data_IF_674984119435
#
_entry.id   IF_674984119435
#
_cell.length_a   1.000
_cell.length_b   1.000
_cell.length_c   1.000
_cell.angle_alpha   90.00
_cell.angle_beta   90.00
_cell.angle_gamma   90.00
#
_symmetry.space_group_name_H-M   'P 1'
#
loop_
_entity.id
_entity.type
_entity.pdbx_description
1 polymer ?
#
# COMPACT_ATOMS: atom_id res chain seq x y z
N UNK A 1 20.77 16.01 -6.21
CA UNK A 1 19.98 15.11 -6.67
C UNK A 1 18.48 15.76 -6.12
N UNK A 2 17.54 16.16 -5.93
CA UNK A 2 15.75 16.81 -5.15
C UNK A 2 15.52 15.26 -4.63
N UNK A 3 15.07 15.50 -3.74
CA UNK A 3 13.95 14.25 -2.92
C UNK A 3 12.79 14.78 -3.20
N UNK A 4 11.91 14.10 -3.81
CA UNK A 4 10.66 14.35 -3.97
C UNK A 4 9.17 13.65 -3.18
N UNK A 5 10.14 12.71 -2.43
CA UNK A 5 8.83 12.26 -1.22
C UNK A 5 8.45 13.72 -0.45
N UNK A 6 7.20 13.47 -0.12
CA UNK A 6 6.13 14.04 0.20
C UNK A 6 6.20 13.93 2.07
N UNK A 7 6.19 12.48 2.75
CA UNK A 7 6.45 12.65 3.72
C UNK A 7 8.53 11.97 3.58
N UNK A 8 9.45 11.99 4.46
CA UNK A 8 10.48 11.50 4.58
C UNK A 8 10.52 9.94 5.00
N UNK A 9 10.24 9.78 6.50
CA UNK A 9 10.24 8.46 6.59
C UNK A 9 8.54 8.16 7.38
N UNK A 10 8.20 7.40 6.92
CA UNK A 10 6.72 6.98 7.84
C UNK A 10 6.81 5.36 8.12
N UNK A 11 6.06 5.44 9.34
CA UNK A 11 5.75 4.48 9.91
C UNK A 11 4.93 3.63 9.66
N UNK A 12 4.26 2.81 8.62
CA UNK A 12 3.33 1.96 8.40
C UNK A 12 2.83 1.16 9.66
N UNK A 13 1.45 1.63 10.00
CA UNK A 13 0.89 0.75 10.79
C UNK A 13 -0.28 -0.69 10.08
N UNK A 14 -0.77 -0.09 8.95
CA UNK A 14 -1.85 -0.87 8.40
C UNK A 14 -1.39 -1.87 7.29
N UNK A 15 -0.20 -1.32 6.55
CA UNK A 15 0.71 -2.07 5.63
C UNK A 15 1.88 -2.49 6.22
N UNK A 16 2.56 -3.50 5.55
CA UNK A 16 4.17 -3.91 5.86
C UNK A 16 4.77 -3.30 4.29
N UNK A 17 5.60 -2.36 4.32
CA UNK A 17 6.73 -2.17 3.31
C UNK A 17 7.80 -2.60 3.37
N UNK A 18 8.23 -3.19 2.82
CA UNK A 18 9.49 -4.34 2.51
C UNK A 18 10.35 -3.96 1.40
N UNK A 19 11.55 -3.49 1.32
CA UNK A 19 12.55 -3.62 0.37
C UNK A 19 12.94 -4.76 0.24
N UNK A 20 13.12 -5.72 -0.88
CA UNK A 20 14.10 -6.59 -1.06
C UNK A 20 14.78 -6.60 -2.61
N UNK A 21 15.83 -7.29 -2.09
CA UNK A 21 17.50 -6.99 -3.40
C UNK A 21 16.83 -7.45 -4.76
N UNK A 22 16.87 -6.59 -5.63
CA UNK A 22 16.73 -7.46 -6.81
C UNK A 22 17.77 -8.21 -7.34
N UNK A 23 17.02 -9.57 -8.04
CA UNK A 23 17.93 -10.85 -8.08
C UNK A 23 18.40 -10.94 -9.58
N UNK A 24 19.55 -10.89 -9.73
CA UNK A 24 19.94 -11.02 -10.81
C UNK A 24 19.34 -12.44 -11.39
N UNK A 25 19.97 -13.02 -13.10
CA UNK A 25 19.86 -14.26 -13.85
C UNK A 25 20.25 -15.46 -12.97
N UNK A 26 21.30 -15.40 -11.84
CA UNK A 26 22.09 -16.37 -11.17
C UNK A 26 21.35 -16.20 -9.91
N UNK A 27 20.26 -15.48 -9.15
CA UNK A 27 19.83 -15.59 -8.11
C UNK A 27 20.57 -14.63 -7.10
N UNK A 28 21.90 -13.87 -7.46
CA UNK A 28 22.29 -13.16 -6.79
C UNK A 28 22.07 -11.32 -6.09
N UNK A 29 22.26 -10.64 -5.53
CA UNK A 29 21.55 -9.59 -5.17
C UNK A 29 22.05 -8.77 -6.33
N UNK A 30 21.66 -7.08 -6.81
CA UNK A 30 22.05 -6.42 -7.58
C UNK A 30 22.08 -5.45 -6.78
N UNK A 31 23.46 -4.83 -6.69
CA UNK A 31 23.73 -4.18 -5.26
C UNK A 31 22.98 -2.53 -5.90
N UNK A 32 22.07 -1.67 -4.97
CA UNK A 32 21.85 -0.71 -5.19
C UNK A 32 20.51 -1.04 -5.75
N UNK A 33 20.13 -1.64 -6.20
CA UNK A 33 18.54 -2.26 -6.81
C UNK A 33 17.43 -3.07 -5.97
N UNK A 34 16.28 -2.55 -5.90
CA UNK A 34 15.62 -3.40 -5.13
C UNK A 34 14.03 -3.19 -5.44
N UNK A 35 13.44 -4.65 -4.96
CA UNK A 35 11.74 -4.30 -5.01
C UNK A 35 11.22 -3.70 -4.12
N UNK A 36 9.96 -3.03 -4.15
CA UNK A 36 9.10 -2.54 -2.91
C UNK A 36 8.72 -3.47 -2.92
N UNK A 37 8.05 -4.23 -1.74
CA UNK A 37 6.88 -5.11 -1.48
C UNK A 37 5.98 -4.64 -0.28
N UNK A 38 4.59 -3.96 -1.11
CA UNK A 38 3.70 -3.50 -0.10
C UNK A 38 2.60 -4.36 -0.06
N UNK A 39 2.66 -5.14 0.96
CA UNK A 39 1.47 -5.96 1.81
C UNK A 39 0.36 -5.28 2.79
N UNK A 40 -0.67 -5.82 2.09
CA UNK A 40 -1.94 -5.28 3.41
C UNK A 40 -1.71 -6.41 4.27
N UNK A 41 -1.84 -5.91 5.60
CA UNK A 41 -1.38 -6.40 6.64
C UNK A 41 -2.88 -6.13 7.66
N UNK A 42 -3.96 -7.33 7.33
CA UNK A 42 -5.24 -7.55 8.27
C UNK A 42 -5.69 -8.93 7.49
N UNK A 43 -4.58 -10.37 8.38
CA UNK A 43 -4.89 -11.37 7.88
C UNK A 43 -6.52 -12.10 8.78
N UNK A 44 -6.70 -11.69 9.51
CA UNK A 44 -7.86 -11.67 10.34
C UNK A 44 -8.90 -11.24 10.04
N UNK A 45 -9.00 -10.11 9.30
CA UNK A 45 -9.89 -9.83 8.64
C UNK A 45 -10.24 -9.93 6.87
N UNK A 46 -9.26 -11.26 6.18
CA UNK A 46 -9.02 -11.62 4.93
C UNK A 46 -8.50 -10.20 4.02
N UNK A 47 -7.76 -9.56 5.14
CA UNK A 47 -6.95 -8.50 4.76
C UNK A 47 -8.05 -7.38 3.60
N UNK A 48 -9.07 -6.97 4.29
CA UNK A 48 -10.05 -5.98 4.04
C UNK A 48 -9.22 -4.50 4.39
N UNK A 49 -9.63 -3.79 3.36
CA UNK A 49 -8.88 -2.40 3.64
C UNK A 49 -9.54 -1.41 4.47
N UNK A 50 -9.35 -0.45 5.75
CA UNK A 50 -9.80 0.29 6.00
C UNK A 50 -8.97 1.96 5.65
N UNK A 51 -9.49 3.15 5.95
CA UNK A 51 -9.21 4.17 5.61
C UNK A 51 -7.87 4.58 5.66
N UNK A 52 -7.61 3.89 7.08
CA UNK A 52 -5.96 4.57 7.14
C UNK A 52 -5.07 3.34 5.99
N UNK A 53 -5.58 2.17 6.09
CA UNK A 53 -4.85 1.33 5.32
C UNK A 53 -4.50 2.11 3.17
N UNK A 54 -6.05 2.63 3.28
CA UNK A 54 -5.87 2.93 1.93
C UNK A 54 -4.72 4.27 1.45
N UNK A 55 -4.99 5.38 3.02
CA UNK A 55 -3.85 6.11 3.10
C UNK A 55 -2.26 5.77 2.89
N UNK A 56 -2.03 4.34 3.34
CA UNK A 56 -0.56 4.13 3.55
C UNK A 56 -0.67 3.27 2.18
N UNK A 57 -1.40 3.08 1.76
CA UNK A 57 -1.02 2.02 0.13
C UNK A 57 -0.81 3.39 -0.74
N UNK A 58 -1.74 3.88 -0.47
CA UNK A 58 -1.22 5.82 -1.58
C UNK A 58 0.32 6.18 -1.10
N UNK A 59 0.58 6.70 -0.04
CA UNK A 59 1.76 6.54 0.56
C UNK A 59 2.63 6.03 0.21
N UNK A 60 2.39 4.86 0.36
CA UNK A 60 3.91 3.71 -0.14
C UNK A 60 3.99 3.90 -1.87
N UNK A 61 3.19 3.87 -2.49
CA UNK A 61 3.31 4.21 -4.14
C UNK A 61 3.97 4.91 -4.45
N UNK A 62 3.34 6.23 -3.84
CA UNK A 62 4.43 7.27 -3.98
C UNK A 62 5.00 7.85 -3.72
N UNK A 63 5.97 6.44 -2.77
CA UNK A 63 7.40 6.74 -1.80
C UNK A 63 8.18 5.85 -3.00
N UNK A 64 7.45 4.82 -3.19
CA UNK A 64 8.32 3.62 -4.62
C UNK A 64 8.50 4.47 -5.95
N UNK A 65 7.39 5.08 -6.46
CA UNK A 65 7.65 5.64 -7.71
C UNK A 65 8.68 7.14 -7.42
N UNK A 66 9.40 7.80 -6.39
CA UNK A 66 9.84 8.65 -6.27
C UNK A 66 11.39 8.02 -6.23
N UNK A 67 11.22 6.84 -5.71
CA UNK A 67 13.22 6.05 -4.84
C UNK A 67 12.99 5.66 -6.23
N UNK A 68 14.27 5.97 -6.67
CA UNK A 68 14.71 5.77 -8.30
C UNK A 68 15.92 4.01 -7.86
N UNK A 69 15.61 3.69 -6.35
CA UNK A 69 16.52 2.69 -6.15
C UNK A 69 15.38 1.28 -6.68
N UNK A 70 14.05 1.93 -6.43
CA UNK A 70 12.94 1.23 -6.68
C UNK A 70 12.96 0.26 -8.35
N UNK A 71 13.26 -0.53 -8.39
CA UNK A 71 12.87 -1.43 -9.70
C UNK A 71 10.99 -1.59 -10.04
N UNK A 72 10.71 -1.84 -9.15
CA UNK A 72 9.31 -2.78 -9.33
C UNK A 72 8.37 -2.35 -7.54
N UNK A 73 7.58 -2.51 -7.78
CA UNK A 73 6.50 -2.75 -6.69
C UNK A 73 5.54 -4.09 -6.70
N UNK A 74 5.69 -4.62 -5.70
CA UNK A 74 5.03 -5.74 -5.95
C UNK A 74 3.83 -5.52 -4.34
N UNK A 75 2.64 -5.91 -4.89
CA UNK A 75 1.41 -5.59 -3.85
C UNK A 75 0.67 -6.88 -3.93
N UNK A 76 1.24 -7.06 -2.24
CA UNK A 76 0.61 -8.54 -2.04
C UNK A 76 0.08 -8.67 -0.26
N UNK A 77 -0.20 -9.28 0.24
CA UNK A 77 -0.56 -9.13 1.57
C UNK A 77 0.06 -10.19 2.21
N UNK A 78 -0.57 -10.13 3.76
CA UNK A 78 0.16 -11.28 4.88
C UNK A 78 -0.96 -12.34 5.00
N UNK A 79 -0.33 -13.62 5.09
CA UNK A 79 -1.45 -15.02 5.42
C UNK A 79 -1.85 -15.52 4.13
N UNK A 80 -1.99 -16.54 4.05
CA UNK A 80 -2.36 -17.59 2.96
C UNK A 80 -3.79 -17.45 2.53
N UNK A 81 -5.05 -16.95 3.05
CA UNK A 81 -5.86 -17.11 2.98
C UNK A 81 -6.89 -16.04 2.02
N UNK A 82 -6.13 -14.97 1.84
CA UNK A 82 -6.71 -14.30 0.76
C UNK A 82 -5.96 -12.86 0.69
N UNK A 83 -5.72 -12.69 -0.86
CA UNK A 83 -5.06 -11.28 -1.03
C UNK A 83 -5.88 -10.39 -0.75
N UNK A 84 -7.04 -10.09 -0.56
CA UNK A 84 -7.93 -8.65 -0.57
C UNK A 84 -8.97 -9.31 -0.96
N UNK A 85 -10.18 -8.73 -0.04
CA UNK A 85 -11.77 -8.96 0.52
C UNK A 85 -12.52 -7.53 -0.08
N UNK A 86 -11.71 -6.71 -0.37
CA UNK A 86 -12.25 -5.38 0.02
C UNK A 86 -12.12 -4.24 0.58
N UNK A 87 -13.30 -3.38 0.63
CA UNK A 87 -12.97 -2.53 2.07
C UNK A 87 -14.04 -3.40 3.34
N UNK A 88 -13.29 -2.32 4.15
CA UNK A 88 -13.86 -3.21 5.42
C UNK A 88 -14.88 -3.40 6.14
N UNK A 89 -15.78 -4.06 6.02
CA UNK A 89 -17.11 -3.88 6.27
C UNK A 89 -17.53 -3.80 7.96
N UNK A 90 -16.81 -3.94 8.57
CA UNK A 90 -16.83 -3.37 10.00
C UNK A 90 -16.89 -2.05 10.12
N UNK A 91 -16.11 -1.57 9.54
CA UNK A 91 -16.06 -0.13 9.36
C UNK A 91 -16.88 0.87 8.68
N UNK A 92 -17.64 0.28 7.79
CA UNK A 92 -18.49 0.70 6.54
C UNK A 92 -20.03 0.27 7.94
N UNK A 93 -19.41 -0.84 8.31
CA UNK A 93 -20.78 -0.24 8.98
C UNK A 93 -20.93 0.35 10.67
N UNK A 94 -20.05 0.51 11.04
CA UNK A 94 -19.90 0.93 12.27
C UNK A 94 -20.18 2.67 12.02
N UNK A 95 -19.18 2.97 10.95
CA UNK A 95 -18.95 4.38 10.84
C UNK A 95 -19.78 4.88 9.73
N UNK A 96 -19.34 4.59 8.23
CA UNK A 96 -19.47 4.96 6.85
C UNK A 96 -21.28 5.06 6.40
N UNK A 97 -22.00 4.05 7.34
CA UNK A 97 -23.34 3.65 6.76
C UNK A 97 -24.37 5.21 7.21
N UNK A 98 -24.03 5.59 7.81
CA UNK A 98 -24.82 6.58 8.90
C UNK A 98 -23.86 8.18 8.70
N UNK A 99 -22.71 8.09 7.50
CA UNK A 99 -22.33 9.20 7.10
C UNK A 99 -22.17 9.38 6.18
N UNK A 100 -23.27 9.64 5.44
CA UNK A 100 -22.60 9.96 3.45
C UNK A 100 -21.88 11.09 3.29
N UNK A 101 -21.42 12.10 3.67
CA UNK A 101 -20.60 12.85 3.33
C UNK A 101 -19.14 12.39 3.36
N UNK A 102 -18.83 11.28 4.74
CA UNK A 102 -17.89 10.31 5.18
C UNK A 102 -17.54 9.76 4.21
N UNK A 103 -18.34 9.03 4.04
CA UNK A 103 -18.49 8.06 2.71
C UNK A 103 -17.68 8.50 1.08
N UNK A 104 -18.47 9.96 1.21
CA UNK A 104 -18.03 10.56 -0.32
C UNK A 104 -16.76 10.66 -0.21
N UNK A 105 -15.90 10.67 1.09
CA UNK A 105 -14.53 11.39 1.07
C UNK A 105 -13.72 9.85 1.05
N UNK A 106 -14.07 9.01 1.52
CA UNK A 106 -13.71 7.86 1.38
C UNK A 106 -13.66 7.46 -0.07
N UNK A 107 -14.73 7.19 -0.64
CA UNK A 107 -14.34 6.98 -1.59
C UNK A 107 -13.35 7.84 -2.94
N UNK A 108 -13.84 8.99 -2.58
CA UNK A 108 -12.93 9.98 -3.48
C UNK A 108 -10.94 9.31 -3.06
N UNK A 109 -10.76 9.17 -1.56
CA UNK A 109 -10.01 8.26 -1.03
C UNK A 109 -9.09 7.15 -1.72
N UNK A 110 -10.04 6.49 -2.38
CA UNK A 110 -10.05 5.01 -2.81
C UNK A 110 -9.48 5.12 -4.36
N UNK A 111 -10.75 6.34 -5.15
CA UNK A 111 -9.86 6.64 -6.29
C UNK A 111 -8.61 6.79 -6.21
N UNK A 112 -8.07 7.87 -5.52
CA UNK A 112 -6.65 8.40 -5.46
C UNK A 112 -5.40 7.01 -5.49
N UNK A 113 -6.39 5.90 -3.95
CA UNK A 113 -5.61 4.68 -4.13
C UNK A 113 -4.92 4.29 -4.89
N UNK A 114 -6.01 4.13 -6.18
CA UNK A 114 -6.06 3.39 -7.47
C UNK A 114 -5.46 4.09 -8.85
N UNK A 115 -5.37 5.32 -8.60
CA UNK A 115 -4.86 6.32 -9.17
C UNK A 115 -3.37 5.74 -9.05
N UNK A 116 -2.75 5.88 -7.88
CA UNK A 116 -1.66 5.64 -7.54
C UNK A 116 -0.57 4.42 -7.72
N UNK A 117 -1.39 3.76 -8.09
CA UNK A 117 -0.97 2.43 -8.25
C UNK A 117 -0.80 2.17 -9.88
N UNK A 118 -1.44 2.81 -10.41
CA UNK A 118 -1.51 2.76 -11.98
C UNK A 118 -0.52 4.11 -12.40
N UNK A 119 0.04 5.35 -11.74
CA UNK A 119 0.45 6.44 -12.27
C UNK A 119 1.67 5.96 -11.03
#
# INVERSE_FOLDING_TARGET
>A
MKDHNLVEDYNYQEIIVERRPLLNSEGGPVEGLYNSWIMLNNPTQYNSYTTEAVKEIILAFRQASCDRSVVAVVFSAVGDKAFCTGGNTKEYAEYYAGNPQEYKQYMRLFNDMVTSILL
#
